data_IF_124339632281
#
_entry.id   IF_124339632281
#
_cell.length_a   1.000
_cell.length_b   1.000
_cell.length_c   1.000
_cell.angle_alpha   90.00
_cell.angle_beta   90.00
_cell.angle_gamma   90.00
#
_symmetry.space_group_name_H-M   'P 1'
#
loop_
_entity.id
_entity.type
_entity.pdbx_description
1 polymer ?
#
# COMPACT_ATOMS: atom_id res chain seq x y z
N UNK A 1 -14.53 -20.48 -4.40
CA UNK A 1 -14.56 -19.69 -3.32
C UNK A 1 -15.32 -19.29 -2.83
N UNK A 2 -15.19 -19.08 -2.06
CA UNK A 2 -16.64 -18.23 -1.09
C UNK A 2 -17.28 -16.99 -1.10
N UNK A 3 -18.46 -16.02 -1.39
CA UNK A 3 -18.72 -15.09 -1.65
C UNK A 3 -17.74 -13.76 -0.46
N UNK A 4 -17.76 -14.62 0.45
CA UNK A 4 -17.02 -13.52 1.42
C UNK A 4 -15.54 -13.69 1.15
N UNK A 5 -14.53 -14.74 0.29
CA UNK A 5 -13.13 -15.04 -0.34
C UNK A 5 -13.14 -13.63 -1.02
N UNK A 6 -14.38 -13.78 -1.68
CA UNK A 6 -14.51 -12.95 -2.96
C UNK A 6 -14.49 -11.60 -3.00
N UNK A 7 -15.15 -10.97 -1.51
CA UNK A 7 -15.13 -9.65 -0.95
C UNK A 7 -13.79 -9.05 -0.06
N UNK A 8 -13.39 -10.37 0.47
CA UNK A 8 -11.67 -9.89 0.80
C UNK A 8 -10.55 -9.97 0.10
N UNK A 9 -11.14 -10.35 -1.02
CA UNK A 9 -9.99 -10.23 -2.20
C UNK A 9 -10.40 -8.93 -2.80
N UNK A 10 -11.50 -8.27 -3.18
CA UNK A 10 -11.75 -7.19 -3.67
C UNK A 10 -11.63 -6.16 -3.00
N UNK A 11 -11.39 -5.77 -0.73
CA UNK A 11 -11.24 -5.24 -0.15
C UNK A 11 -9.50 -4.95 0.02
N UNK A 12 -9.25 -6.43 -0.16
CA UNK A 12 -7.78 -6.40 -0.30
C UNK A 12 -6.98 -5.51 -1.30
N UNK A 13 -7.57 -5.44 -3.01
CA UNK A 13 -7.53 -4.70 -4.00
C UNK A 13 -7.73 -3.39 -3.50
N UNK A 14 -8.55 -3.18 -3.55
CA UNK A 14 -8.75 -1.54 -3.21
C UNK A 14 -7.74 -0.66 -1.83
N UNK A 15 -7.74 -1.59 -1.06
CA UNK A 15 -6.69 -1.03 -0.03
C UNK A 15 -5.06 -0.84 -0.69
N UNK A 16 -4.94 -2.17 -1.25
CA UNK A 16 -3.25 -2.14 -1.68
C UNK A 16 -3.34 -0.74 -3.00
N UNK A 17 -4.21 -0.56 -3.56
CA UNK A 17 -4.43 0.49 -5.00
C UNK A 17 -4.23 1.59 -4.04
N UNK A 18 -5.37 1.86 -3.42
CA UNK A 18 -5.13 3.52 -2.77
C UNK A 18 -3.54 3.62 -2.08
N UNK A 19 -2.88 2.82 -1.41
CA UNK A 19 -1.91 2.64 -0.53
C UNK A 19 -0.64 3.01 -1.29
N UNK A 20 -0.61 2.35 -2.75
CA UNK A 20 0.45 2.65 -3.68
C UNK A 20 0.40 3.58 -4.24
N UNK A 21 -0.59 4.51 -4.25
CA UNK A 21 -1.46 5.51 -4.73
C UNK A 21 -0.58 6.70 -3.95
N UNK A 22 -0.74 6.32 -2.85
CA UNK A 22 -0.13 7.14 -1.68
C UNK A 22 1.10 8.09 -1.62
N UNK A 23 2.21 7.38 -2.51
CA UNK A 23 3.39 7.99 -2.96
C UNK A 23 3.47 8.94 -4.03
N UNK A 24 2.11 8.91 -4.74
CA UNK A 24 2.21 9.92 -5.71
C UNK A 24 1.49 11.58 -5.30
N UNK A 25 1.29 11.23 -3.76
CA UNK A 25 0.75 12.84 -3.39
C UNK A 25 1.73 13.61 -3.22
N UNK A 26 2.84 12.90 -2.77
CA UNK A 26 4.35 13.85 -3.07
C UNK A 26 4.67 14.44 -4.09
N UNK A 27 4.43 13.63 -5.25
CA UNK A 27 4.73 13.88 -6.48
C UNK A 27 3.56 15.27 -6.86
N UNK A 28 2.56 14.82 -6.44
CA UNK A 28 1.53 16.30 -6.75
C UNK A 28 2.41 17.76 -6.10
N UNK A 29 2.46 17.01 -4.69
CA UNK A 29 2.32 18.35 -3.63
C UNK A 29 3.97 19.29 -3.86
N UNK A 30 5.17 18.49 -4.40
CA UNK A 30 5.79 18.74 -4.82
C UNK A 30 5.30 19.82 -6.26
N UNK A 31 4.98 19.41 -7.20
CA UNK A 31 4.55 19.95 -8.44
C UNK A 31 3.34 21.08 -8.26
N UNK A 32 2.41 21.16 -6.76
CA UNK A 32 1.77 21.82 -7.04
C UNK A 32 2.15 22.79 -6.07
N UNK A 33 3.31 22.80 -5.64
CA UNK A 33 3.73 23.80 -4.48
C UNK A 33 3.07 23.56 -3.16
N UNK A 34 1.55 23.14 -3.15
CA UNK A 34 0.47 22.54 -2.05
C UNK A 34 0.68 21.25 -1.07
N UNK A 35 2.13 21.11 -0.67
CA UNK A 35 2.22 19.35 0.03
C UNK A 35 1.27 19.57 1.12
N UNK A 36 0.84 20.91 2.15
CA UNK A 36 -0.43 20.26 3.20
C UNK A 36 -1.32 19.85 2.50
N UNK A 37 -1.77 20.57 1.52
CA UNK A 37 -3.03 20.44 0.76
C UNK A 37 -3.54 19.40 0.33
N UNK A 38 -1.88 18.43 -0.50
CA UNK A 38 -1.88 16.92 -1.00
C UNK A 38 -2.43 16.19 0.05
N UNK A 39 -1.48 16.17 1.15
CA UNK A 39 -2.06 15.47 2.39
C UNK A 39 -3.58 15.54 3.03
N UNK A 40 -3.99 16.60 3.03
CA UNK A 40 -5.40 16.83 3.03
C UNK A 40 -6.43 16.27 2.06
N UNK A 41 -5.72 16.01 1.13
CA UNK A 41 -6.89 15.96 0.47
C UNK A 41 -6.76 14.14 0.35
N UNK A 42 -5.23 13.69 0.19
CA UNK A 42 -5.33 12.33 0.19
C UNK A 42 -6.10 11.48 1.41
N UNK A 43 -5.82 12.00 2.44
CA UNK A 43 -6.72 11.47 3.76
C UNK A 43 -8.02 11.12 3.61
N UNK A 44 -8.88 11.77 2.63
CA UNK A 44 -10.01 10.77 2.30
C UNK A 44 -9.84 10.05 1.88
N UNK A 45 -8.79 9.57 0.66
CA UNK A 45 -8.79 8.20 0.35
C UNK A 45 -8.24 7.13 1.56
N UNK A 46 -7.67 7.63 1.90
CA UNK A 46 -6.65 7.01 2.97
C UNK A 46 -7.66 6.38 4.47
N UNK A 47 -9.04 7.45 4.58
CA UNK A 47 -10.16 6.53 4.87
C UNK A 47 -11.00 6.05 4.83
N UNK A 48 -11.21 5.65 3.16
CA UNK A 48 -11.50 4.78 2.80
C UNK A 48 -10.99 3.06 2.60
N UNK A 49 -9.81 3.75 2.51
CA UNK A 49 -8.92 2.51 2.69
C UNK A 49 -9.20 1.94 4.18
N UNK A 50 -8.72 2.82 5.29
CA UNK A 50 -9.17 2.24 6.31
C UNK A 50 -10.37 1.41 7.28
N UNK A 51 -11.32 2.20 6.66
CA UNK A 51 -12.44 1.59 6.66
C UNK A 51 -12.76 0.08 6.01
N UNK A 52 -12.49 -0.01 4.41
CA UNK A 52 -12.02 -0.88 3.82
C UNK A 52 -11.32 -2.49 5.03
N UNK A 53 -10.46 -1.59 5.45
CA UNK A 53 -9.28 -2.87 6.22
C UNK A 53 -10.31 -2.98 7.70
N UNK A 54 -10.72 -2.30 8.00
CA UNK A 54 -11.66 -2.58 9.43
C UNK A 54 -12.92 -3.72 8.94
N UNK A 55 -13.36 -3.21 8.27
CA UNK A 55 -14.65 -4.37 7.21
C UNK A 55 -14.43 -5.63 6.92
N UNK A 56 -13.06 -5.83 6.49
CA UNK A 56 -12.12 -6.97 5.47
C UNK A 56 -11.79 -7.81 7.15
N UNK A 57 -11.36 -7.43 8.34
CA UNK A 57 -10.44 -8.07 9.39
C UNK A 57 -11.79 -9.05 10.10
N UNK A 58 -13.24 -8.86 10.51
CA UNK A 58 -14.26 -9.55 10.54
C UNK A 58 -14.24 -10.94 9.79
N UNK A 59 -14.58 -10.80 8.22
CA UNK A 59 -14.27 -11.22 7.27
C UNK A 59 -13.75 -12.37 6.93
N UNK A 60 -11.96 -11.84 7.28
CA UNK A 60 -11.15 -12.95 7.49
C UNK A 60 -11.13 -13.59 8.38
N UNK A 61 -11.09 -13.10 9.41
CA UNK A 61 -11.89 -14.28 10.91
C UNK A 61 -12.33 -15.65 10.92
N UNK A 62 -13.80 -14.80 9.90
CA UNK A 62 -15.02 -16.24 10.13
C UNK A 62 -14.59 -16.98 8.75
N UNK A 63 -13.92 -16.69 8.14
CA UNK A 63 -13.31 -17.40 6.77
C UNK A 63 -12.44 -18.63 7.62
N UNK A 64 -11.75 -18.08 8.29
CA UNK A 64 -10.45 -19.12 8.92
C UNK A 64 -11.14 -19.88 10.20
N UNK A 65 -12.25 -19.29 11.34
CA UNK A 65 -13.17 -20.41 11.86
C UNK A 65 -13.82 -21.43 11.27
N UNK A 66 -14.25 -21.11 10.08
CA UNK A 66 -15.03 -22.10 9.09
C UNK A 66 -14.00 -22.95 8.83
N UNK A 67 -12.79 -22.76 8.57
CA UNK A 67 -11.93 -23.28 7.79
C UNK A 67 -11.45 -24.44 9.02
N UNK A 68 -11.08 -23.68 9.71
CA UNK A 68 -10.66 -24.95 11.05
C UNK A 68 -11.72 -25.39 11.47
N UNK A 69 -13.09 -25.61 11.60
CA UNK A 69 -13.99 -26.39 11.64
C UNK A 69 -14.46 -27.65 10.98
N UNK A 70 -13.58 -27.40 9.65
CA UNK A 70 -13.73 -28.23 8.94
C UNK A 70 -12.32 -29.24 8.34
N UNK A 71 -11.77 -28.58 9.80
CA UNK A 71 -10.21 -29.49 9.14
C UNK A 71 -9.01 -29.11 7.88
N UNK A 72 -9.43 -28.43 7.40
CA UNK A 72 -8.83 -27.97 6.03
C UNK A 72 -7.81 -27.21 6.07
N UNK A 73 -6.64 -27.24 6.63
CA UNK A 73 -5.84 -26.20 7.06
C UNK A 73 -4.96 -26.10 5.64
N UNK A 74 -4.70 -26.91 4.68
CA UNK A 74 -3.55 -26.84 3.66
C UNK A 74 -5.02 -25.73 2.68
N UNK A 75 -6.16 -25.92 2.93
CA UNK A 75 -6.99 -24.58 1.81
C UNK A 75 -6.74 -23.46 2.60
N UNK A 76 -6.51 -23.10 3.78
CA UNK A 76 -6.33 -21.93 4.11
C UNK A 76 -5.88 -20.92 3.35
N UNK A 77 -4.17 -21.98 3.56
CA UNK A 77 -2.70 -21.67 3.00
C UNK A 77 -3.27 -21.25 1.84
N UNK A 78 -3.83 -22.15 0.56
CA UNK A 78 -4.27 -21.31 -0.64
C UNK A 78 -4.77 -20.06 -0.96
N UNK A 79 -5.63 -19.86 0.42
CA UNK A 79 -6.32 -18.83 0.36
C UNK A 79 -5.71 -17.58 0.80
N UNK A 80 -5.16 -17.68 1.87
CA UNK A 80 -3.73 -16.73 2.37
C UNK A 80 -2.70 -16.05 0.99
N UNK A 81 -2.42 -16.99 -0.16
CA UNK A 81 -1.51 -16.76 -1.17
C UNK A 81 -2.42 -16.19 -2.47
N UNK A 82 -3.58 -16.54 -2.24
CA UNK A 82 -4.62 -15.76 -2.94
C UNK A 82 -4.59 -14.43 -2.81
N UNK A 83 -4.80 -14.18 -1.34
CA UNK A 83 -5.05 -12.77 -1.03
C UNK A 83 -3.53 -11.74 -0.85
N UNK A 84 -2.27 -12.66 -1.01
CA UNK A 84 -1.08 -12.00 -1.25
C UNK A 84 -1.29 -11.84 -2.66
N UNK A 85 -1.35 -12.83 -3.43
CA UNK A 85 -1.66 -12.38 -4.74
C UNK A 85 -2.87 -11.37 -5.39
N UNK A 86 -3.44 -10.90 -4.72
CA UNK A 86 -4.66 -10.26 -5.28
C UNK A 86 -3.64 -8.24 -4.94
N UNK A 87 -2.80 -8.42 -3.58
CA UNK A 87 -2.03 -7.82 -2.80
C UNK A 87 -1.20 -7.10 -4.49
N UNK A 88 -0.37 -8.21 -4.39
CA UNK A 88 0.52 -8.07 -5.37
C UNK A 88 0.05 -7.57 -7.03
N UNK A 89 -1.31 -8.01 -7.79
CA UNK A 89 -2.08 -7.71 -8.34
C UNK A 89 -2.22 -6.03 -8.65
N UNK A 90 -3.35 -5.42 -6.98
CA UNK A 90 -3.59 -4.34 -6.63
C UNK A 90 -2.07 -3.39 -6.57
N UNK A 91 -1.17 -4.02 -6.09
CA UNK A 91 0.35 -2.51 -6.40
C UNK A 91 0.78 -2.20 -7.20
N UNK A 92 0.79 -3.62 -8.38
CA UNK A 92 1.23 -3.42 -9.75
C UNK A 92 -0.16 -2.31 -10.68
N UNK A 93 -1.23 -2.62 -10.23
CA UNK A 93 -2.45 -2.00 -11.06
C UNK A 93 -2.40 -0.16 -10.30
N UNK A 94 -1.80 -0.20 -9.10
CA UNK A 94 -1.35 0.91 -9.00
C UNK A 94 -0.71 2.00 -9.01
N UNK A 95 0.38 1.10 -9.18
CA UNK A 95 1.56 1.55 -9.92
C UNK A 95 1.45 1.93 -11.61
N UNK A 96 0.46 1.58 -12.01
CA UNK A 96 0.09 1.83 -13.13
C UNK A 96 -0.81 2.81 -13.52
N UNK A 97 -1.87 2.85 -12.37
CA UNK A 97 -2.68 4.12 -12.49
C UNK A 97 -2.09 5.42 -12.27
N UNK A 98 -0.72 5.29 -11.61
CA UNK A 98 0.03 6.41 -11.18
C UNK A 98 0.03 7.58 -11.60
N UNK A 99 0.51 7.59 -13.42
CA UNK A 99 0.68 8.65 -13.76
C UNK A 99 -0.69 9.32 -14.24
N UNK A 100 -1.90 8.62 -14.19
CA UNK A 100 -2.99 9.12 -14.03
C UNK A 100 -3.71 10.02 -13.00
N UNK A 101 -3.36 8.91 -11.63
CA UNK A 101 -3.76 10.03 -11.13
C UNK A 101 -2.89 11.18 -9.82
N UNK A 102 -1.94 11.23 -10.62
CA UNK A 102 -1.02 12.49 -10.58
C UNK A 102 -1.58 13.27 -11.23
N UNK A 103 -2.08 13.43 -12.49
CA UNK A 103 -3.27 14.28 -13.27
C UNK A 103 -4.37 14.61 -12.82
N UNK A 104 -4.84 13.61 -12.01
CA UNK A 104 -6.49 13.59 -11.40
C UNK A 104 -6.17 14.15 -10.12
N UNK A 105 -5.19 14.16 -9.27
CA UNK A 105 -5.00 14.74 -8.12
C UNK A 105 -4.83 15.60 -7.58
N UNK A 106 -3.45 16.33 -8.59
CA UNK A 106 -3.31 17.49 -9.06
C UNK A 106 -4.35 18.67 -9.35
N UNK A 107 -5.11 18.47 -10.06
CA UNK A 107 -6.32 19.17 -10.50
C UNK A 107 -7.08 18.88 -9.14
N UNK A 108 -7.53 18.31 -8.55
CA UNK A 108 -8.43 17.99 -7.36
C UNK A 108 -7.56 18.81 -6.22
N UNK A 109 -6.46 18.87 -5.74
CA UNK A 109 -5.35 19.74 -4.93
C UNK A 109 -5.54 21.20 -5.75
N UNK A 110 -5.59 21.51 -6.67
CA UNK A 110 -5.80 23.07 -7.22
C UNK A 110 -7.26 23.35 -7.22
N UNK A 111 -8.12 22.64 -7.52
CA UNK A 111 -9.31 22.77 -6.80
C UNK A 111 -9.70 23.36 -5.44
N UNK A 112 -9.23 22.02 -4.91
CA UNK A 112 -9.44 22.44 -3.30
C UNK A 112 -8.91 23.66 -2.73
N UNK A 113 -7.81 24.39 -3.33
CA UNK A 113 -7.36 25.34 -2.80
C UNK A 113 -8.16 26.54 -3.43
N UNK A 114 -9.00 26.39 -3.90
CA UNK A 114 -9.84 27.16 -4.75
C UNK A 114 -11.29 27.55 -3.55
N UNK A 115 -11.69 26.47 -3.69
CA UNK A 115 -13.07 26.01 -3.08
C UNK A 115 -13.06 25.80 -1.44
N UNK A 116 -12.04 25.39 -0.60
CA UNK A 116 -11.31 25.15 0.49
C UNK A 116 -12.88 24.44 0.99
N UNK A 117 -13.61 23.17 0.36
CA UNK A 117 -14.13 22.43 1.36
C UNK A 117 -13.86 21.12 0.41
N UNK A 118 -13.97 20.17 1.63
CA UNK A 118 -13.51 18.99 1.00
C UNK A 118 -15.29 18.15 -0.10
N UNK A 119 -16.06 18.38 0.96
CA UNK A 119 -17.43 17.81 0.37
C UNK A 119 -17.54 18.35 -0.52
N UNK A 120 -17.52 19.95 -1.16
CA UNK A 120 -17.89 20.54 -2.55
C UNK A 120 -16.97 19.81 -3.53
N UNK A 121 -15.70 19.38 -3.09
CA UNK A 121 -14.82 19.08 -4.27
C UNK A 121 -14.90 17.68 -4.32
N UNK A 122 -15.61 16.72 -3.62
CA UNK A 122 -15.99 15.57 -4.10
C UNK A 122 -17.56 15.61 -5.01
N UNK A 123 -18.44 16.38 -4.66
CA UNK A 123 -19.34 16.55 -5.33
C UNK A 123 -19.62 17.09 -6.75
N UNK A 124 -18.32 17.68 -7.05
CA UNK A 124 -17.54 18.37 -8.17
C UNK A 124 -16.98 17.27 -9.04
N UNK A 125 -16.17 16.35 -8.14
CA UNK A 125 -15.53 15.26 -8.89
C UNK A 125 -16.17 13.97 -9.61
N UNK A 126 -17.49 13.79 -8.73
CA UNK A 126 -18.16 12.51 -9.22
C UNK A 126 -19.28 13.46 -10.18
N UNK A 127 -19.38 14.44 -10.58
CA UNK A 127 -20.38 15.44 -11.86
C UNK A 127 -19.94 14.86 -13.01
N UNK A 128 -20.43 14.77 -14.11
CA UNK A 128 -20.42 14.36 -15.33
C UNK A 128 -19.27 15.05 -16.23
N UNK A 129 -18.75 16.57 -15.76
CA UNK A 129 -17.87 17.05 -16.22
C UNK A 129 -16.16 16.61 -15.51
N UNK A 130 -16.84 16.29 -14.46
CA UNK A 130 -15.34 15.71 -13.72
C UNK A 130 -14.83 14.67 -14.14
N UNK A 131 -15.92 13.60 -14.27
CA UNK A 131 -15.92 11.99 -14.87
C UNK A 131 -15.75 12.45 -16.88
N UNK A 132 -15.51 12.96 -17.04
CA UNK A 132 -15.36 13.19 -18.39
C UNK A 132 -13.92 13.69 -18.97
N UNK A 133 -13.41 14.25 -17.53
CA UNK A 133 -12.35 15.40 -17.20
C UNK A 133 -11.67 14.08 -16.85
N UNK A 134 -11.66 13.19 -16.07
CA UNK A 134 -11.16 11.91 -15.44
C UNK A 134 -10.66 10.99 -17.14
N UNK A 135 -11.59 10.57 -17.82
CA UNK A 135 -11.63 10.08 -18.62
C UNK A 135 -10.38 10.59 -20.00
N UNK A 136 -10.23 11.82 -20.29
CA UNK A 136 -9.68 12.59 -20.56
C UNK A 136 -8.38 12.72 -20.38
N UNK A 137 -8.04 12.64 -18.60
CA UNK A 137 -6.70 12.57 -18.59
C UNK A 137 -6.07 11.27 -18.00
N UNK A 138 -6.32 10.07 -18.47
CA UNK A 138 -6.08 8.66 -18.95
C UNK A 138 -5.02 8.94 -19.72
N UNK A 139 -3.61 8.72 -19.24
CA UNK A 139 -2.05 8.60 -19.93
C UNK A 139 -1.92 7.20 -19.51
N UNK A 140 -1.38 7.07 -20.82
CA UNK A 140 -0.86 5.62 -21.07
C UNK A 140 0.56 5.75 -20.15
N UNK A 141 1.14 5.29 -20.17
CA UNK A 141 2.34 5.10 -19.40
C UNK A 141 3.78 5.02 -20.41
N UNK A 142 4.32 6.49 -20.74
CA UNK A 142 4.86 6.57 -21.93
C UNK A 142 6.18 5.67 -21.53
N UNK A 143 6.63 5.06 -22.99
CA UNK A 143 8.22 4.19 -22.36
C UNK A 143 9.42 4.92 -22.18
N UNK A 144 9.47 5.88 -22.48
CA UNK A 144 10.11 6.75 -22.13
C UNK A 144 10.83 7.48 -21.09
N UNK A 145 9.77 7.00 -20.11
CA UNK A 145 10.28 7.03 -18.45
C UNK A 145 11.01 5.74 -18.44
N UNK A 146 11.16 4.77 -19.04
CA UNK A 146 11.94 3.44 -18.54
C UNK A 146 13.07 3.71 -19.45
N UNK A 147 13.52 4.38 -20.19
CA UNK A 147 14.93 4.67 -20.63
C UNK A 147 15.83 5.53 -19.58
N UNK A 148 15.06 6.29 -18.77
CA UNK A 148 15.71 6.85 -16.93
C UNK A 148 15.92 5.58 -16.15
N UNK A 149 15.40 4.65 -16.19
CA UNK A 149 16.25 3.54 -14.98
C UNK A 149 17.33 2.84 -15.59
N UNK A 150 18.26 3.23 -16.33
CA UNK A 150 19.47 2.69 -16.61
C UNK A 150 20.57 3.16 -15.64
N UNK A 151 20.20 4.85 -15.67
CA UNK A 151 20.98 5.88 -14.38
C UNK A 151 20.99 5.36 -12.88
N UNK A 152 21.18 3.95 -12.71
CA UNK A 152 20.79 3.69 -11.39
C UNK A 152 21.56 4.01 -10.42
N UNK A 153 22.63 5.22 -10.28
CA UNK A 153 24.18 5.50 -9.60
C UNK A 153 23.51 6.75 -8.66
N UNK A 154 22.62 7.12 -8.92
CA UNK A 154 21.92 8.26 -7.71
C UNK A 154 21.05 8.06 -6.93
N UNK A 155 20.59 6.33 -7.05
CA UNK A 155 19.60 6.12 -6.33
C UNK A 155 19.94 5.37 -5.03
N UNK A 156 19.39 5.55 -3.76
CA UNK A 156 19.44 5.56 -2.28
C UNK A 156 19.14 3.94 -2.30
N UNK A 157 20.07 3.02 -2.67
CA UNK A 157 19.72 1.35 -2.93
C UNK A 157 19.04 0.91 -1.38
N UNK A 158 19.83 1.72 -0.13
CA UNK A 158 19.95 1.38 0.72
C UNK A 158 18.00 1.17 1.38
N UNK A 159 17.74 2.09 1.37
CA UNK A 159 16.37 2.75 1.44
C UNK A 159 15.72 2.21 0.99
N UNK A 160 15.69 1.75 -1.00
CA UNK A 160 14.36 0.92 -1.45
C UNK A 160 14.42 -0.62 -0.90
N UNK A 161 15.57 -1.10 -0.78
CA UNK A 161 15.74 -2.32 0.20
C UNK A 161 14.87 -2.35 1.26
N UNK A 162 15.06 -1.37 1.88
CA UNK A 162 14.71 -1.02 3.44
C UNK A 162 12.84 -1.04 3.22
N UNK A 163 12.47 -0.12 2.69
CA UNK A 163 11.04 0.15 2.30
C UNK A 163 10.76 -1.84 1.55
N UNK A 164 11.30 -1.97 1.02
CA UNK A 164 11.01 -3.31 0.03
C UNK A 164 10.77 -4.58 1.25
N UNK A 165 11.59 -4.32 2.87
CA UNK A 165 11.66 -5.43 3.87
C UNK A 165 10.48 -5.07 4.34
N UNK A 166 10.34 -3.70 5.15
CA UNK A 166 9.08 -3.26 5.71
C UNK A 166 8.14 -3.39 5.06
N UNK A 167 7.58 -3.00 3.67
CA UNK A 167 6.57 -3.49 3.35
C UNK A 167 6.19 -4.47 3.18
N UNK A 168 6.98 -5.91 3.12
CA UNK A 168 7.28 -6.93 3.04
C UNK A 168 6.69 -7.48 4.27
N UNK A 169 7.38 -7.14 5.43
CA UNK A 169 6.50 -7.32 6.91
C UNK A 169 5.28 -6.77 6.90
N UNK A 170 5.20 -5.93 6.71
CA UNK A 170 3.53 -4.94 7.00
C UNK A 170 2.67 -5.99 6.01
N UNK A 171 2.71 -6.63 5.11
CA UNK A 171 1.80 -6.55 3.85
C UNK A 171 1.74 -8.83 4.37
N UNK A 172 2.71 -9.29 4.91
CA UNK A 172 2.44 -10.99 5.34
C UNK A 172 2.04 -10.93 6.97
N UNK A 173 2.47 -10.30 7.78
CA UNK A 173 2.69 -9.95 9.32
C UNK A 173 1.01 -10.36 9.67
N UNK A 174 0.02 -9.70 9.19
CA UNK A 174 -1.51 -10.37 9.32
C UNK A 174 -1.41 -11.79 9.06
N UNK A 175 -1.36 -12.03 8.11
CA UNK A 175 -1.77 -13.26 7.48
C UNK A 175 -0.98 -14.69 8.14
N UNK A 176 0.45 -14.31 8.46
CA UNK A 176 1.56 -15.26 8.68
C UNK A 176 0.47 -15.18 10.45
N UNK A 177 0.45 -14.12 10.90
CA UNK A 177 -0.21 -14.55 12.35
C UNK A 177 -1.31 -15.63 12.44
N UNK A 178 -2.08 -15.26 11.54
CA UNK A 178 -3.96 -15.92 12.05
C UNK A 178 -3.00 -17.38 11.28
N UNK A 179 -1.89 -18.09 10.40
CA UNK A 179 -1.71 -18.55 9.90
C UNK A 179 -0.83 -19.75 11.07
N UNK A 180 -0.12 -19.04 12.04
CA UNK A 180 0.69 -19.35 13.08
C UNK A 180 -0.57 -20.24 14.06
N UNK A 181 -1.63 -19.13 14.07
CA UNK A 181 -2.85 -19.13 15.37
C UNK A 181 -3.30 -20.70 14.99
N UNK A 182 -3.39 -20.94 13.65
CA UNK A 182 -4.31 -22.56 13.11
C UNK A 182 -3.12 -23.37 13.38
N UNK A 183 -2.03 -23.22 13.06
CA UNK A 183 -0.72 -24.80 13.17
C UNK A 183 -1.02 -24.66 14.69
N UNK A 184 -1.01 -23.78 15.14
CA UNK A 184 -1.13 -23.48 17.11
C UNK A 184 -2.58 -23.50 18.11
N UNK A 185 -3.23 -24.56 17.53
CA UNK A 185 -4.75 -23.85 18.42
C UNK A 185 -5.40 -23.59 19.46
N UNK A 186 -4.06 -24.05 20.53
CA UNK A 186 -3.66 -23.69 21.72
C UNK A 186 -3.21 -22.11 21.58
N UNK A 187 -2.70 -21.52 20.90
CA UNK A 187 -2.05 -20.29 21.01
C UNK A 187 -2.70 -19.21 20.20
N UNK A 188 -3.68 -19.52 19.88
CA UNK A 188 -4.46 -18.91 18.29
C UNK A 188 -4.61 -17.40 18.92
N UNK A 189 -4.95 -17.30 20.34
CA UNK A 189 -5.08 -15.50 20.72
C UNK A 189 -3.78 -14.98 20.65
N UNK A 190 -2.77 -15.35 21.21
CA UNK A 190 -1.42 -15.40 21.70
C UNK A 190 -0.88 -14.85 19.96
N UNK A 191 -0.90 -16.30 19.01
CA UNK A 191 -0.11 -15.77 17.60
C UNK A 191 -1.61 -14.35 16.81
N UNK A 192 -2.58 -14.53 16.92
CA UNK A 192 -3.09 -13.04 16.79
C UNK A 192 -3.07 -11.76 17.32
N UNK A 193 -2.33 -11.69 18.56
CA UNK A 193 -2.07 -10.06 19.10
C UNK A 193 -0.62 -10.11 18.32
N UNK A 194 0.45 -11.23 18.35
CA UNK A 194 1.77 -10.81 17.76
C UNK A 194 1.57 -10.15 16.48
N UNK A 195 0.56 -9.83 15.94
CA UNK A 195 0.04 -9.55 14.42
C UNK A 195 0.30 -8.00 14.88
N UNK A 196 -0.34 -7.48 15.47
CA UNK A 196 -0.09 -6.09 15.86
C UNK A 196 1.13 -5.11 16.49
N UNK A 197 2.27 -6.42 16.93
CA UNK A 197 3.49 -6.00 17.65
C UNK A 197 4.76 -6.23 15.94
N UNK A 198 4.20 -7.03 15.23
CA UNK A 198 4.74 -7.06 14.29
C UNK A 198 4.70 -6.04 12.89
N UNK A 199 3.33 -5.49 12.83
CA UNK A 199 2.74 -4.79 12.08
C UNK A 199 3.36 -3.17 12.56
N UNK A 200 3.55 -2.64 13.92
CA UNK A 200 4.22 -2.23 14.67
C UNK A 200 5.53 -1.78 14.34
N UNK A 201 6.16 -2.68 13.83
CA UNK A 201 7.62 -2.74 13.75
C UNK A 201 7.75 -2.33 12.66
N UNK A 202 6.77 -2.68 11.30
CA UNK A 202 7.04 -2.66 9.72
C UNK A 202 6.68 -1.33 10.02
N UNK A 203 5.58 -0.43 10.94
CA UNK A 203 5.33 0.68 10.42
C UNK A 203 6.34 2.10 11.08
N UNK A 204 7.41 1.31 12.17
CA UNK A 204 8.16 2.19 12.74
C UNK A 204 9.48 1.71 11.91
N UNK A 205 9.84 0.80 10.91
CA UNK A 205 10.74 1.23 9.97
C UNK A 205 10.35 1.80 8.93
N UNK A 206 9.01 1.81 8.20
CA UNK A 206 9.08 2.95 7.47
C UNK A 206 8.64 4.49 7.48
N UNK A 207 8.10 4.87 9.47
CA UNK A 207 8.35 6.48 9.76
C UNK A 207 9.48 6.62 9.94
N UNK A 208 10.37 5.62 10.16
CA UNK A 208 12.14 6.66 11.06
C UNK A 208 13.03 6.15 9.88
N UNK A 209 12.79 5.90 8.71
CA UNK A 209 13.79 5.77 7.54
C UNK A 209 13.14 6.04 5.97
N UNK A 210 11.98 5.75 5.97
CA UNK A 210 11.53 5.94 4.67
C UNK A 210 11.02 7.67 4.74
N UNK A 211 9.99 7.56 5.63
CA UNK A 211 9.39 8.91 5.83
C UNK A 211 9.90 10.15 5.74
N UNK A 212 11.14 10.18 6.71
CA UNK A 212 12.10 11.73 6.87
C UNK A 212 12.98 11.85 5.35
N UNK A 213 12.99 10.43 4.85
CA UNK A 213 13.98 10.40 3.56
C UNK A 213 13.42 10.91 2.04
N UNK A 214 11.57 11.07 2.08
CA UNK A 214 10.71 10.98 1.41
C UNK A 214 11.04 12.70 1.47
N UNK A 215 10.64 13.31 2.92
CA UNK A 215 10.40 14.80 3.25
C UNK A 215 11.00 15.85 3.07
N UNK A 216 13.06 14.93 3.37
CA UNK A 216 14.06 15.89 3.13
C UNK A 216 14.07 15.97 1.37
N UNK A 217 13.87 14.76 0.78
CA UNK A 217 13.87 14.76 -0.79
C UNK A 217 12.97 16.18 -1.61
N UNK A 218 11.78 15.83 -0.23
CA UNK A 218 10.22 17.28 -0.94
C UNK A 218 11.48 18.41 -0.79
N UNK A 219 11.78 18.47 0.29
CA UNK A 219 12.39 19.67 0.63
C UNK A 219 13.38 20.22 -0.03
N UNK A 220 14.14 19.39 -0.85
CA UNK A 220 15.59 19.36 -1.54
C UNK A 220 15.23 20.05 -2.81
N UNK A 221 14.03 19.27 -3.41
CA UNK A 221 12.94 19.65 -4.49
C UNK A 221 12.97 21.09 -4.32
N UNK A 222 11.94 21.58 -3.59
CA UNK A 222 11.10 22.83 -3.47
C UNK A 222 12.58 23.79 -3.53
N UNK A 223 13.64 24.04 -2.48
CA UNK A 223 14.90 24.59 -2.15
C UNK A 223 15.28 24.45 -3.69
N UNK A 224 14.96 23.93 -4.87
CA UNK A 224 15.85 24.02 -6.11
C UNK A 224 17.12 23.45 -6.06
N UNK A 225 17.47 22.36 -4.90
CA UNK A 225 19.09 21.72 -4.80
C UNK A 225 18.54 20.46 -5.16
N UNK A 226 17.43 19.85 -5.49
CA UNK A 226 17.10 18.84 -5.95
C UNK A 226 16.55 19.04 -7.20
N UNK A 227 16.49 18.26 -8.54
CA UNK A 227 15.46 17.94 -9.93
C UNK A 227 14.25 17.25 -9.41
N UNK A 228 12.99 18.00 -9.82
CA UNK A 228 11.87 17.04 -10.17
C UNK A 228 11.91 15.39 -10.51
N UNK A 229 12.89 15.67 -11.83
CA UNK A 229 13.06 14.71 -12.57
C UNK A 229 13.90 13.33 -11.51
N UNK A 230 14.76 13.56 -10.82
CA UNK A 230 15.78 13.01 -9.80
C UNK A 230 14.48 12.49 -8.58
N UNK A 231 13.34 13.41 -8.26
CA UNK A 231 12.72 12.95 -7.17
C UNK A 231 11.63 11.52 -7.84
N UNK A 232 11.01 12.20 -8.54
CA UNK A 232 10.12 11.60 -9.48
C UNK A 232 10.56 9.70 -9.86
N UNK A 233 12.24 9.82 -10.11
CA UNK A 233 12.38 8.45 -9.84
C UNK A 233 12.82 8.39 -8.99
N UNK A 234 13.08 8.57 -7.90
CA UNK A 234 13.25 8.00 -6.52
C UNK A 234 12.19 7.16 -5.79
N UNK A 235 11.11 8.14 -6.08
CA UNK A 235 9.59 7.31 -6.27
C UNK A 235 9.27 6.45 -6.95
N UNK A 236 9.65 6.41 -7.94
CA UNK A 236 9.11 5.24 -9.02
C UNK A 236 10.53 3.87 -8.12
N UNK A 237 11.28 3.99 -7.94
CA UNK A 237 11.86 3.17 -7.65
C UNK A 237 11.67 2.02 -6.25
N UNK A 238 11.07 3.56 -5.65
CA UNK A 238 10.40 2.92 -3.73
C UNK A 238 9.00 1.98 -4.38
N UNK A 239 8.02 2.55 -5.19
CA UNK A 239 7.02 1.69 -6.19
C UNK A 239 7.61 0.62 -6.33
N UNK A 240 8.80 0.73 -7.44
CA UNK A 240 9.10 -1.14 -7.56
C UNK A 240 9.42 -1.84 -6.47
N UNK A 241 10.12 -1.42 -5.17
CA UNK A 241 10.58 -1.96 -4.32
C UNK A 241 8.83 -2.66 -3.35
N UNK A 242 7.75 -1.63 -3.41
CA UNK A 242 6.65 -2.53 -3.14
C UNK A 242 6.23 -3.73 -3.71
N UNK A 243 7.32 -3.69 -5.03
CA UNK A 243 6.03 -4.54 -5.97
C UNK A 243 7.15 -5.62 -5.72
N UNK A 244 7.81 -5.68 -5.50
CA UNK A 244 9.14 -6.45 -4.82
C UNK A 244 9.04 -7.22 -3.41
N UNK A 245 8.44 -6.20 -2.60
CA UNK A 245 8.01 -6.42 -1.10
C UNK A 245 6.99 -7.53 -0.92
N UNK A 246 5.70 -7.05 -1.91
CA UNK A 246 4.26 -8.15 -2.11
C UNK A 246 4.95 -9.56 -2.66
N UNK A 247 5.90 -9.73 -3.47
CA UNK A 247 6.15 -10.86 -3.85
C UNK A 247 6.69 -11.43 -2.89
N UNK A 248 8.11 -10.82 -2.32
CA UNK A 248 8.65 -11.28 -1.09
C UNK A 248 7.58 -12.01 -0.17
N UNK A 249 6.90 -10.80 -0.02
CA UNK A 249 5.45 -11.92 1.21
C UNK A 249 4.88 -12.98 1.08
N UNK A 250 4.91 -13.47 -0.19
CA UNK A 250 4.65 -14.44 -0.78
C UNK A 250 5.37 -15.36 -0.13
N UNK A 251 6.39 -15.51 -0.21
CA UNK A 251 7.88 -16.42 -0.08
C UNK A 251 7.65 -16.68 1.62
N UNK A 252 7.45 -15.58 2.39
CA UNK A 252 7.95 -14.85 3.69
C UNK A 252 6.85 -15.82 4.65
N UNK A 253 5.02 -16.10 3.87
CA UNK A 253 4.24 -16.45 4.32
C UNK A 253 4.40 -17.62 5.25
N UNK A 254 4.85 -18.40 4.98
CA UNK A 254 5.15 -19.99 5.88
C UNK A 254 5.95 -19.61 6.82
N UNK A 255 7.25 -19.07 6.40
CA UNK A 255 8.63 -19.28 7.83
C UNK A 255 8.19 -17.78 8.71
N UNK A 256 7.83 -16.88 7.81
CA UNK A 256 7.08 -15.95 9.04
C UNK A 256 6.27 -16.82 9.99
N UNK A 257 5.11 -17.25 9.95
CA UNK A 257 4.14 -18.03 10.58
C UNK A 257 4.60 -18.86 11.40
N UNK A 258 6.09 -20.01 11.12
CA UNK A 258 6.93 -20.73 11.60
C UNK A 258 7.57 -20.12 13.20
N UNK A 259 8.12 -18.96 12.41
CA UNK A 259 8.95 -17.74 13.58
C UNK A 259 7.70 -17.53 14.21
N UNK A 260 6.47 -16.98 14.32
CA UNK A 260 5.85 -16.03 15.49
C UNK A 260 4.64 -17.60 15.70
N UNK A 261 4.68 -18.91 15.78
CA UNK A 261 4.45 -19.91 16.49
C UNK A 261 5.26 -20.34 17.41
N UNK A 262 6.81 -19.75 17.11
CA UNK A 262 7.80 -20.52 18.18
C UNK A 262 8.12 -19.23 18.87
N UNK A 263 7.68 -17.83 18.51
CA UNK A 263 7.82 -17.36 19.79
C UNK A 263 6.46 -17.03 20.43
N UNK A 264 5.67 -17.55 20.52
CA UNK A 264 4.06 -17.81 20.89
C UNK A 264 4.43 -18.76 21.56
N UNK A 265 5.28 -19.79 21.32
CA UNK A 265 5.87 -21.29 21.94
C UNK A 265 6.58 -20.39 23.44
N UNK A 266 7.54 -19.55 23.51
CA UNK A 266 8.03 -19.21 24.50
C UNK A 266 7.38 -18.32 25.09
N UNK A 267 6.45 -17.46 24.83
CA UNK A 267 5.88 -16.74 25.93
C UNK A 267 5.25 -17.41 26.53
#
# INVERSE_FOLDING_TARGET
>A
MSTQIIIVLILTFVIYVISTLAYSVRIVGVRTGRIAISFAVFNVFALLSRTANTIQAPLLAKTIENSINLGNSEGLLYVFRWILLSTTLATVVGALLMPTFIKVFGRAVEAFSIYRSIPKLLFHGFSKSGIRQFKESVTRPKKENFKYIREYKKIPKKLVLLNTIAFSISTVGILASLYAGCLNPELRTTCSTLSSVINSIATILMFIFIDPFISMLTDDVIAGNCSELHFNRCITFIVGGLIVGTLLAQILLKPAAEIIATIARLI
#
